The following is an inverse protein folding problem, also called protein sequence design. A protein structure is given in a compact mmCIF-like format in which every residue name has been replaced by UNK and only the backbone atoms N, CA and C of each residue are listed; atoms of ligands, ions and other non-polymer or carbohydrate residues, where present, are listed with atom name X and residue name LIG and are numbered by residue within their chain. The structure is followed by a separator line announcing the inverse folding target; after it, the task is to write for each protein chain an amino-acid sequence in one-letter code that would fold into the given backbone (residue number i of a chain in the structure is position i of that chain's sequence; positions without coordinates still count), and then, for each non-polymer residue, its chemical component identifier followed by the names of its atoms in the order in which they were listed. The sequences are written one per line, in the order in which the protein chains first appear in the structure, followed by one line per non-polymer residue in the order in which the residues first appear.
data_IF_722405463155
#
_entry.id   IF_722405463155
#
_cell.length_a   1.000
_cell.length_b   1.000
_cell.length_c   1.000
_cell.angle_alpha   90.00
_cell.angle_beta   90.00
_cell.angle_gamma   90.00
#
_symmetry.space_group_name_H-M   'P 1'
#
loop_
_entity.id
_entity.type
_entity.pdbx_description
1 polymer ?
#
# COMPACT_ATOMS: atom_id res chain seq x y z
N UNK A 1 18.25 2.54 -1.24
CA UNK A 1 18.45 1.66 -1.58
C UNK A 1 16.63 0.46 -1.35
N UNK A 2 16.32 -0.14 -2.88
CA UNK A 2 15.19 -0.52 -2.92
C UNK A 2 14.85 -1.93 -2.11
N UNK A 3 13.93 -1.73 -1.04
CA UNK A 3 13.48 -2.95 -0.32
C UNK A 3 12.76 -3.95 -0.66
N UNK A 4 12.83 -4.77 -1.54
CA UNK A 4 11.95 -5.57 -2.59
C UNK A 4 11.20 -6.39 -1.61
N UNK A 5 10.18 -5.76 -0.91
CA UNK A 5 8.61 -6.17 0.00
C UNK A 5 7.78 -7.06 -1.70
N UNK A 6 8.68 -7.29 -2.70
CA UNK A 6 7.51 -8.01 -3.66
C UNK A 6 7.19 -9.38 -2.89
N UNK A 7 6.48 -9.76 -3.27
CA UNK A 7 5.18 -10.90 -2.47
C UNK A 7 5.51 -11.45 -0.45
N UNK A 8 5.50 -10.36 0.11
CA UNK A 8 5.70 -10.34 1.35
C UNK A 8 4.29 -9.77 2.02
N UNK A 9 3.70 -11.15 3.12
CA UNK A 9 2.70 -10.83 3.31
C UNK A 9 2.73 -9.71 4.98
N UNK A 10 1.78 -8.81 4.55
CA UNK A 10 1.77 -7.57 5.80
C UNK A 10 0.76 -8.10 6.87
N UNK A 11 1.08 -9.19 7.76
CA UNK A 11 0.14 -9.71 8.91
C UNK A 11 0.15 -9.18 9.92
N UNK A 12 1.50 -8.46 10.44
CA UNK A 12 1.87 -7.70 11.65
C UNK A 12 3.20 -6.86 11.42
N UNK A 13 2.83 -5.84 12.60
CA UNK A 13 4.19 -4.67 12.27
C UNK A 13 5.33 -5.26 12.46
N UNK A 14 5.03 -6.60 13.62
CA UNK A 14 6.70 -7.17 14.39
C UNK A 14 7.37 -7.69 13.07
N UNK A 15 6.94 -8.31 12.11
CA UNK A 15 7.36 -9.09 11.08
C UNK A 15 8.28 -8.00 9.85
N UNK A 16 8.13 -6.57 10.45
CA UNK A 16 9.07 -5.86 9.33
C UNK A 16 9.75 -4.83 10.13
N UNK A 17 11.33 -4.86 9.59
CA UNK A 17 11.72 -4.05 10.39
C UNK A 17 11.60 -2.23 10.34
N UNK A 18 12.00 -1.28 11.17
CA UNK A 18 11.89 -0.34 11.25
C UNK A 18 12.04 0.48 10.02
N UNK A 19 13.45 -0.15 9.27
CA UNK A 19 13.81 0.66 7.84
C UNK A 19 12.60 0.51 6.99
N UNK A 20 12.40 -0.88 6.52
CA UNK A 20 11.46 -1.03 5.48
C UNK A 20 9.79 -0.47 5.80
N UNK A 21 9.66 -0.33 7.35
CA UNK A 21 8.54 0.43 7.57
C UNK A 21 8.77 2.18 7.13
N UNK A 22 9.91 2.49 7.13
CA UNK A 22 10.40 4.12 7.25
C UNK A 22 10.11 4.36 5.24
N UNK A 23 10.34 3.05 4.62
CA UNK A 23 10.45 2.89 2.84
C UNK A 23 9.06 2.94 2.74
N UNK A 24 8.36 2.26 3.07
CA UNK A 24 6.96 1.93 2.92
C UNK A 24 6.42 3.32 3.20
N UNK A 25 6.38 4.50 3.92
CA UNK A 25 6.15 5.98 4.85
C UNK A 25 6.50 6.95 3.29
N UNK A 26 7.79 6.88 3.08
CA UNK A 26 8.46 7.61 2.40
C UNK A 26 7.90 6.93 0.89
N UNK A 27 7.21 6.08 0.69
CA UNK A 27 6.86 5.46 -0.99
C UNK A 27 5.35 6.01 -0.92
N UNK A 28 4.80 6.13 0.29
CA UNK A 28 3.21 6.55 0.48
C UNK A 28 3.41 8.13 0.47
N UNK A 29 4.30 8.67 0.73
CA UNK A 29 4.28 10.16 1.01
C UNK A 29 4.46 10.80 -0.84
N UNK A 30 5.77 10.06 -1.69
CA UNK A 30 5.58 10.49 -2.61
C UNK A 30 4.33 10.32 -3.77
N UNK A 31 4.00 9.38 -3.27
CA UNK A 31 2.31 8.72 -4.27
C UNK A 31 1.37 9.81 -4.27
N UNK A 32 1.42 10.40 -2.98
CA UNK A 32 0.78 11.07 -2.19
C UNK A 32 0.88 12.81 -2.70
N UNK A 33 2.11 12.66 -2.73
CA UNK A 33 2.85 14.00 -3.80
C UNK A 33 2.31 13.65 -5.15
N UNK A 34 2.33 13.03 -5.99
CA UNK A 34 2.14 12.32 -6.90
C UNK A 34 0.82 12.87 -7.59
N UNK A 35 -0.31 11.87 -6.95
CA UNK A 35 -1.53 12.18 -6.88
C UNK A 35 -2.23 13.64 -6.86
N UNK A 36 -1.05 14.46 -5.56
CA UNK A 36 -1.97 16.15 -5.65
C UNK A 36 -0.83 16.79 -7.04
N UNK A 37 -0.37 16.64 -7.29
CA UNK A 37 0.15 17.01 -8.67
C UNK A 37 -0.08 16.54 -10.03
N UNK A 38 -1.58 15.69 -9.86
CA UNK A 38 -1.47 15.46 -10.93
C UNK A 38 -1.15 14.14 -11.66
N UNK A 39 0.08 14.05 -11.09
CA UNK A 39 1.23 12.98 -12.26
C UNK A 39 1.19 11.66 -11.77
N UNK A 40 -0.12 11.41 -11.53
CA UNK A 40 -0.44 9.85 -10.78
C UNK A 40 0.01 8.75 -11.99
N UNK A 41 0.88 7.92 -11.58
CA UNK A 41 1.35 6.55 -12.71
C UNK A 41 0.44 5.39 -11.73
N UNK A 42 -0.53 4.90 -12.76
CA UNK A 42 -1.23 3.92 -12.89
C UNK A 42 -0.30 2.67 -12.29
N UNK A 43 0.25 2.54 -11.83
CA UNK A 43 0.85 1.18 -11.82
C UNK A 43 0.52 -0.44 -11.40
N UNK A 44 -0.51 -0.21 -11.06
CA UNK A 44 -1.30 -1.73 -10.75
C UNK A 44 -2.40 -1.70 -11.80
N UNK A 45 -2.21 -1.62 -13.17
CA UNK A 45 -2.99 -1.71 -14.26
C UNK A 45 -3.14 -3.47 -14.63
N UNK A 46 -4.35 -4.04 -14.79
CA UNK A 46 -4.43 -5.47 -15.19
C UNK A 46 -3.85 -6.28 -13.69
N UNK A 47 -3.99 -5.81 -12.12
CA UNK A 47 -3.96 -6.88 -11.16
C UNK A 47 -4.86 -7.28 -10.62
N UNK A 48 -5.32 -7.88 -10.35
CA UNK A 48 -6.94 -8.17 -9.63
C UNK A 48 -6.48 -8.74 -7.70
N UNK A 49 -7.41 -7.73 -7.15
CA UNK A 49 -7.61 -7.35 -6.02
C UNK A 49 -8.67 -7.88 -5.03
N UNK A 50 -8.73 -9.28 -4.96
CA UNK A 50 -9.54 -9.48 -3.66
C UNK A 50 -9.85 -8.93 -2.56
N UNK A 51 -10.67 -8.42 -1.94
CA UNK A 51 -11.19 -7.86 -0.81
C UNK A 51 -12.02 -9.21 0.00
N UNK A 52 -12.16 -9.52 1.17
CA UNK A 52 -12.48 -10.86 1.93
C UNK A 52 -12.93 -10.06 3.18
N UNK A 53 -13.86 -9.85 3.49
CA UNK A 53 -14.65 -9.56 4.63
C UNK A 53 -15.30 -10.42 5.73
N UNK A 54 -14.66 -11.09 6.93
CA UNK A 54 -15.37 -11.86 7.17
C UNK A 54 -16.72 -10.81 8.25
N UNK A 55 -16.17 -9.96 8.56
CA UNK A 55 -17.15 -8.72 9.51
C UNK A 55 -17.15 -7.14 8.84
N UNK A 56 -19.00 -6.94 8.45
CA UNK A 56 -18.66 -5.72 7.82
C UNK A 56 -18.17 -4.59 8.33
N UNK A 57 -17.20 -3.98 8.20
CA UNK A 57 -16.83 -2.51 8.63
C UNK A 57 -17.85 -1.48 8.39
N UNK A 58 -17.83 -0.53 9.85
CA UNK A 58 -19.16 0.14 9.69
C UNK A 58 -18.27 1.78 8.81
N UNK A 59 -17.29 1.54 8.57
CA UNK A 59 -17.13 2.62 6.95
C UNK A 59 -17.23 2.19 5.41
N UNK A 60 -18.00 2.83 4.91
CA UNK A 60 -18.47 2.38 3.88
C UNK A 60 -16.94 2.54 2.58
N UNK A 61 -16.14 1.25 2.69
CA UNK A 61 -15.09 1.71 1.56
C UNK A 61 -15.76 1.77 0.18
N UNK A 62 -15.68 3.21 -0.61
CA UNK A 62 -16.06 3.46 -1.50
C UNK A 62 -15.23 3.27 -2.59
N UNK A 63 -16.00 2.30 -3.45
CA UNK A 63 -15.54 2.30 -5.16
C UNK A 63 -15.15 3.40 -5.92
#
# INVERSE_FOLDING_TARGET
MAYNLRNRNFLKLLDFSPKEIQFLLDMSKELKAAKYAGTEQKKLIGKNIALIFEKASTVPMCF
#
